data_IF_448807654609
#
_entry.id   IF_448807654609
#
_cell.length_a   1.000
_cell.length_b   1.000
_cell.length_c   1.000
_cell.angle_alpha   90.00
_cell.angle_beta   90.00
_cell.angle_gamma   90.00
#
_symmetry.space_group_name_H-M   'P 1'
#
loop_
_entity.id
_entity.type
_entity.pdbx_description
1 polymer ?
#
# COMPACT_ATOMS: atom_id res chain seq x y z
N UNK A 1 32.09 22.49 -8.09
CA UNK A 1 31.77 23.50 -9.76
C UNK A 1 32.88 23.60 -10.21
N UNK A 2 34.18 23.87 -9.74
CA UNK A 2 35.53 23.93 -10.46
C UNK A 2 35.58 22.77 -11.34
N UNK A 3 35.01 21.39 -10.60
CA UNK A 3 35.44 20.12 -11.98
C UNK A 3 34.29 20.21 -12.95
N UNK A 4 33.32 20.97 -13.16
CA UNK A 4 31.92 21.12 -13.77
C UNK A 4 31.74 22.41 -14.41
N UNK A 5 32.95 23.79 -14.19
CA UNK A 5 32.68 24.42 -15.12
C UNK A 5 31.60 25.64 -14.65
N UNK A 6 30.81 25.39 -14.02
CA UNK A 6 29.75 25.83 -13.69
C UNK A 6 28.87 26.64 -12.58
N UNK A 7 27.60 27.76 -12.49
CA UNK A 7 27.62 28.39 -11.24
C UNK A 7 27.31 27.42 -9.91
N UNK A 8 26.84 28.20 -9.14
CA UNK A 8 25.91 27.63 -7.99
C UNK A 8 24.71 27.70 -8.32
N UNK A 9 24.54 28.35 -9.08
CA UNK A 9 22.49 28.33 -9.80
C UNK A 9 22.63 26.72 -10.00
N UNK A 10 23.37 26.86 -10.60
CA UNK A 10 23.22 25.68 -12.28
C UNK A 10 23.24 24.34 -11.07
N UNK A 11 24.47 24.03 -10.25
CA UNK A 11 24.40 22.94 -9.48
C UNK A 11 22.81 22.64 -8.78
N UNK A 12 22.65 23.97 -8.18
CA UNK A 12 21.16 23.52 -7.52
C UNK A 12 20.36 23.32 -8.48
N UNK A 13 19.67 23.53 -9.68
CA UNK A 13 19.02 22.84 -10.36
C UNK A 13 19.15 21.50 -10.57
N UNK A 14 20.45 21.46 -10.65
CA UNK A 14 20.29 19.63 -11.47
C UNK A 14 20.51 18.91 -10.39
N UNK A 15 21.16 19.25 -8.66
CA UNK A 15 20.53 18.57 -7.51
C UNK A 15 18.82 18.38 -7.32
N UNK A 16 18.11 19.50 -7.67
CA UNK A 16 16.70 19.43 -7.70
C UNK A 16 16.43 18.32 -8.93
N UNK A 17 16.41 18.19 -9.54
CA UNK A 17 16.02 17.73 -10.78
C UNK A 17 16.57 16.04 -10.65
N UNK A 18 17.88 15.81 -10.54
CA UNK A 18 18.28 14.36 -9.59
C UNK A 18 17.21 13.80 -8.88
N UNK A 19 17.13 14.75 -7.69
CA UNK A 19 16.34 14.56 -6.69
C UNK A 19 15.00 14.20 -6.82
N UNK A 20 13.89 14.97 -7.80
CA UNK A 20 12.53 14.76 -8.41
C UNK A 20 13.06 12.99 -9.28
N UNK A 21 14.07 12.86 -9.99
CA UNK A 21 13.97 11.50 -10.41
C UNK A 21 14.44 10.28 -9.72
N UNK A 22 14.75 10.82 -8.55
CA UNK A 22 14.85 9.71 -7.09
C UNK A 22 16.85 9.45 -6.97
N UNK A 23 17.29 10.19 -8.08
CA UNK A 23 18.56 9.70 -7.88
C UNK A 23 19.31 10.15 -6.95
N UNK A 24 19.04 11.48 -6.29
CA UNK A 24 19.78 11.48 -5.37
C UNK A 24 18.63 11.97 -3.73
N UNK A 25 18.80 11.22 -2.64
CA UNK A 25 17.95 11.90 -1.60
C UNK A 25 18.74 13.07 -0.80
N UNK A 26 17.24 13.76 -0.39
CA UNK A 26 17.70 14.61 0.31
C UNK A 26 17.22 14.88 2.02
N UNK A 27 17.83 14.97 2.60
CA UNK A 27 17.74 14.53 4.12
C UNK A 27 17.62 15.56 5.13
N UNK A 28 17.08 16.57 5.61
CA UNK A 28 17.51 17.83 6.56
C UNK A 28 18.41 17.58 7.66
N UNK A 29 19.73 18.69 7.48
CA UNK A 29 20.67 18.63 8.01
C UNK A 29 21.89 17.50 7.36
N UNK A 30 21.57 16.96 6.45
CA UNK A 30 22.48 15.69 5.67
C UNK A 30 22.93 16.22 4.54
N UNK A 31 24.25 15.51 4.02
CA UNK A 31 24.21 15.88 2.93
C UNK A 31 23.98 15.23 1.71
N UNK A 32 23.35 15.42 0.82
CA UNK A 32 22.92 14.79 0.05
C UNK A 32 23.55 13.28 -0.90
N UNK A 33 22.70 12.11 -0.85
CA UNK A 33 23.05 10.98 -0.97
C UNK A 33 22.62 10.77 -2.21
N UNK A 34 23.89 9.97 -3.04
CA UNK A 34 23.32 9.38 -4.10
C UNK A 34 22.34 8.16 -4.02
N UNK A 35 21.21 7.43 -4.84
CA UNK A 35 20.71 6.29 -4.79
C UNK A 35 20.08 5.85 -6.09
N UNK A 36 20.07 4.76 -5.99
CA UNK A 36 19.01 3.99 -7.54
C UNK A 36 17.89 4.10 -7.16
N UNK A 37 17.07 4.74 -7.86
CA UNK A 37 15.27 4.81 -8.36
C UNK A 37 14.91 3.40 -8.23
N UNK A 38 14.39 3.12 -7.43
CA UNK A 38 13.64 1.84 -7.33
C UNK A 38 11.81 2.21 -7.75
N UNK A 39 10.96 0.89 -7.42
CA UNK A 39 9.22 1.15 -7.91
C UNK A 39 9.16 1.96 -7.12
N UNK A 40 9.67 2.26 -5.35
CA UNK A 40 8.67 2.82 -4.50
C UNK A 40 8.99 4.50 -4.86
N UNK A 41 10.03 4.91 -5.21
CA UNK A 41 10.60 6.17 -5.57
C UNK A 41 10.13 6.80 -6.85
N UNK A 42 9.22 5.68 -8.02
CA UNK A 42 8.59 6.31 -8.94
C UNK A 42 6.78 6.11 -8.34
N UNK A 43 6.72 5.34 -7.56
CA UNK A 43 5.00 5.60 -6.67
C UNK A 43 4.74 6.99 -5.93
N UNK A 44 5.81 7.11 -4.81
CA UNK A 44 6.10 8.45 -4.56
C UNK A 44 5.93 9.32 -5.57
N UNK A 45 6.46 10.07 -6.15
CA UNK A 45 6.47 10.79 -7.47
C UNK A 45 5.22 11.70 -7.69
N UNK A 46 4.06 9.86 -7.35
CA UNK A 46 2.70 10.33 -8.18
C UNK A 46 1.83 10.81 -6.65
N UNK A 47 2.30 10.50 -5.76
CA UNK A 47 1.49 11.19 -4.37
C UNK A 47 0.97 12.23 -4.45
N UNK A 48 1.36 13.44 -4.74
CA UNK A 48 0.55 14.95 -4.96
C UNK A 48 -0.07 15.10 -6.06
N UNK A 49 -0.50 14.22 -7.09
CA UNK A 49 -0.86 14.30 -8.30
C UNK A 49 -2.32 13.37 -8.12
N UNK A 50 -1.84 12.42 -7.68
CA UNK A 50 -3.14 11.42 -6.87
C UNK A 50 -3.91 12.15 -5.99
N UNK A 51 -3.54 12.81 -5.29
CA UNK A 51 -4.10 13.71 -3.79
C UNK A 51 -5.24 14.26 -4.83
N UNK A 52 -4.63 15.05 -5.73
CA UNK A 52 -5.59 15.92 -6.19
C UNK A 52 -6.79 15.68 -7.02
N UNK A 53 -6.26 13.94 -7.63
CA UNK A 53 -7.12 13.43 -8.55
C UNK A 53 -8.62 12.76 -7.72
N UNK A 54 -8.00 12.51 -6.80
CA UNK A 54 -8.78 11.81 -5.27
C UNK A 54 -10.10 12.68 -5.37
N UNK A 55 -9.44 14.34 -5.07
CA UNK A 55 -10.51 15.39 -4.45
C UNK A 55 -11.24 15.65 -5.55
N UNK A 56 -11.21 15.17 -6.81
CA UNK A 56 -12.35 14.97 -7.84
C UNK A 56 -13.41 14.57 -8.15
N UNK A 57 -14.58 14.38 -8.03
CA UNK A 57 -15.96 13.76 -8.17
C UNK A 57 -15.74 12.67 -8.68
N UNK A 58 -15.76 11.27 -7.91
CA UNK A 58 -15.45 10.17 -8.40
C UNK A 58 -14.36 9.28 -7.95
N UNK A 59 -13.42 10.11 -7.77
CA UNK A 59 -11.76 10.06 -7.60
C UNK A 59 -11.06 9.17 -6.95
N UNK A 60 -12.33 9.31 -5.38
CA UNK A 60 -11.97 8.22 -4.53
C UNK A 60 -12.43 6.51 -4.93
N UNK A 61 -13.82 6.70 -5.84
CA UNK A 61 -14.43 5.71 -6.40
C UNK A 61 -13.52 4.89 -7.54
N UNK A 62 -12.95 5.72 -8.25
CA UNK A 62 -11.99 5.07 -8.99
C UNK A 62 -10.88 4.62 -8.81
N UNK A 63 -10.15 5.14 -7.89
CA UNK A 63 -8.56 4.78 -7.18
C UNK A 63 -8.90 3.48 -6.66
N UNK A 64 -10.32 3.27 -5.57
CA UNK A 64 -10.37 2.47 -4.84
C UNK A 64 -10.98 1.12 -5.77
N UNK A 65 -11.21 1.20 -6.86
CA UNK A 65 -12.31 0.27 -8.22
C UNK A 65 -10.49 -0.72 -9.01
N UNK A 66 -9.41 0.75 -9.08
CA UNK A 66 -8.30 0.47 -9.52
C UNK A 66 -7.50 -0.44 -8.44
N UNK A 67 -7.91 -0.68 -7.14
CA UNK A 67 -6.97 -0.70 -6.09
C UNK A 67 -7.50 -2.71 -6.11
N UNK A 68 -8.96 -2.68 -6.43
CA UNK A 68 -9.41 -3.58 -6.40
C UNK A 68 -9.27 -4.45 -7.16
N UNK A 69 -9.07 -4.37 -8.42
CA UNK A 69 -8.60 -5.19 -9.73
C UNK A 69 -6.77 -5.73 -9.08
N UNK A 70 -6.07 -4.52 -8.74
CA UNK A 70 -4.69 -5.21 -8.35
C UNK A 70 -4.39 -6.07 -7.13
N UNK A 71 -5.37 -5.93 -6.42
CA UNK A 71 -5.31 -6.58 -5.14
C UNK A 71 -5.85 -7.73 -5.23
N UNK A 72 -6.82 -8.03 -5.99
CA UNK A 72 -7.27 -9.15 -6.21
C UNK A 72 -6.69 -9.98 -6.83
N UNK A 73 -6.10 -9.56 -8.11
CA UNK A 73 -4.79 -10.44 -9.00
C UNK A 73 -3.88 -10.74 -8.31
N UNK A 74 -2.71 -9.40 -8.02
CA UNK A 74 -1.51 -9.83 -6.62
C UNK A 74 -2.35 -11.15 -5.49
N UNK A 75 -3.13 -10.91 -4.77
CA UNK A 75 -3.73 -12.32 -3.85
C UNK A 75 -3.76 -13.44 -4.71
N UNK A 76 -4.62 -14.08 -5.99
CA UNK A 76 -4.31 -14.85 -6.71
C UNK A 76 -3.11 -15.13 -7.23
N UNK A 77 -2.05 -14.13 -7.61
CA UNK A 77 -0.42 -14.88 -8.00
C UNK A 77 -0.21 -15.53 -7.12
N UNK A 78 -0.15 -14.49 -5.27
CA UNK A 78 0.08 -14.71 -4.21
C UNK A 78 -0.08 -16.34 -3.99
N UNK A 79 -1.69 -17.11 -4.42
CA UNK A 79 -1.57 -18.31 -3.99
C UNK A 79 -0.95 -19.39 -5.12
N UNK A 80 -0.53 -18.52 -6.76
CA UNK A 80 0.34 -19.98 -7.33
C UNK A 80 1.61 -20.07 -7.34
N UNK A 81 2.65 -18.43 -6.38
CA UNK A 81 3.83 -18.19 -6.17
C UNK A 81 4.28 -18.58 -4.91
N UNK A 82 3.34 -18.18 -4.24
CA UNK A 82 4.30 -17.50 -3.08
C UNK A 82 4.97 -19.00 -2.73
N UNK A 83 6.39 -19.04 -2.23
CA UNK A 83 7.08 -19.83 -1.76
C UNK A 83 7.26 -19.89 -0.14
N UNK A 84 8.01 -21.28 0.61
CA UNK A 84 7.83 -21.59 2.13
C UNK A 84 8.08 -20.10 2.97
N UNK A 85 8.90 -19.46 2.08
CA UNK A 85 9.98 -18.43 3.42
C UNK A 85 8.56 -17.33 3.28
N UNK A 86 7.72 -16.93 1.70
CA UNK A 86 6.58 -15.79 1.96
C UNK A 86 5.62 -16.48 2.70
N UNK A 87 4.92 -18.23 2.86
CA UNK A 87 3.87 -18.23 3.64
C UNK A 87 4.45 -17.89 5.02
N UNK A 88 5.63 -18.43 5.56
CA UNK A 88 5.94 -17.73 7.06
C UNK A 88 5.73 -16.61 7.36
N UNK A 89 6.44 -15.89 6.39
CA UNK A 89 5.87 -14.18 6.94
C UNK A 89 4.50 -13.85 6.58
N UNK A 90 3.64 -14.70 5.71
CA UNK A 90 2.18 -14.05 6.19
C UNK A 90 1.61 -14.48 7.22
N UNK A 91 1.81 -15.62 7.65
CA UNK A 91 1.82 -16.69 8.82
C UNK A 91 2.13 -15.22 10.15
N UNK A 92 3.29 -15.13 10.01
CA UNK A 92 3.75 -13.94 11.03
C UNK A 92 2.82 -12.57 11.33
N UNK A 93 2.60 -12.12 9.81
CA UNK A 93 1.96 -10.88 9.98
C UNK A 93 0.51 -11.04 10.06
N UNK A 94 0.06 -12.29 9.57
CA UNK A 94 -1.55 -12.67 9.92
C UNK A 94 -1.76 -13.01 11.32
N UNK A 95 -0.76 -13.41 12.17
CA UNK A 95 -0.88 -13.50 13.70
C UNK A 95 -0.44 -12.17 14.77
N UNK A 96 0.36 -11.55 14.07
CA UNK A 96 0.35 -10.10 14.41
C UNK A 96 -1.01 -9.30 14.35
N UNK A 97 -1.59 -9.28 13.29
CA UNK A 97 -2.85 -8.53 12.80
C UNK A 97 -4.02 -9.55 14.09
N UNK A 98 -3.93 -10.10 13.93
CA UNK A 98 -4.69 -11.08 15.11
C UNK A 98 -4.73 -10.45 16.45
N UNK A 99 -3.36 -10.64 16.98
CA UNK A 99 -2.84 -9.85 18.39
C UNK A 99 -3.49 -8.73 18.24
N UNK A 100 -3.43 -7.95 17.15
CA UNK A 100 -3.58 -6.63 17.70
C UNK A 100 -4.95 -6.34 17.40
N UNK A 101 -6.65 -7.10 17.05
CA UNK A 101 -7.33 -6.93 17.13
C UNK A 101 -8.08 -5.54 18.15
N UNK A 102 -7.57 -5.59 19.53
CA UNK A 102 -8.16 -4.93 20.42
C UNK A 102 -8.00 -3.28 20.41
N UNK A 103 -6.21 -2.59 19.37
CA UNK A 103 -5.95 -2.14 19.18
C UNK A 103 -5.78 -1.65 18.00
N UNK A 104 -6.76 -0.28 17.28
CA UNK A 104 -7.10 0.16 15.90
C UNK A 104 -5.48 0.35 15.66
N UNK A 105 -5.04 1.38 16.01
CA UNK A 105 -3.95 1.52 15.65
C UNK A 105 -2.61 0.68 15.01
N UNK A 106 -2.23 -0.23 16.01
CA UNK A 106 -1.81 -1.43 16.04
C UNK A 106 -1.80 -2.15 14.93
N UNK A 107 -3.71 -2.49 14.91
CA UNK A 107 -4.18 -3.15 13.86
C UNK A 107 -3.73 -2.83 12.53
N UNK A 108 -4.08 -1.26 12.25
CA UNK A 108 -3.71 -1.05 11.01
C UNK A 108 -2.08 -0.56 10.49
N UNK A 109 -1.32 -1.07 11.63
CA UNK A 109 -0.06 -1.21 11.32
C UNK A 109 0.23 -2.55 10.82
N UNK A 110 0.16 -3.72 11.40
CA UNK A 110 -0.15 -4.87 11.06
C UNK A 110 -1.10 -5.40 9.96
N UNK A 111 -2.08 -5.00 9.64
CA UNK A 111 -2.94 -4.75 8.42
C UNK A 111 -2.19 -4.55 6.72
N UNK A 112 -1.50 -3.23 7.26
CA UNK A 112 -0.45 -3.01 6.24
C UNK A 112 0.50 -3.97 5.60
N UNK A 113 1.09 -4.22 6.75
CA UNK A 113 2.09 -5.57 6.70
C UNK A 113 1.70 -6.89 6.58
N UNK A 114 0.31 -7.13 6.65
CA UNK A 114 0.13 -8.27 6.13
C UNK A 114 -0.42 -8.16 4.46
N UNK A 115 -1.06 -7.00 3.91
CA UNK A 115 -1.37 -6.97 2.86
C UNK A 115 0.51 -6.82 1.49
N UNK A 116 1.43 -6.05 2.29
CA UNK A 116 2.27 -6.07 1.61
C UNK A 116 3.08 -6.90 1.63
N UNK A 117 2.89 -8.24 2.64
CA UNK A 117 3.50 -9.70 2.67
C UNK A 117 2.87 -10.58 1.71
N UNK A 118 1.74 -10.17 1.07
CA UNK A 118 0.92 -11.00 0.06
C UNK A 118 1.49 -10.34 -1.15
N UNK A 119 1.30 -9.22 -1.48
CA UNK A 119 2.36 -8.79 -2.47
C UNK A 119 3.82 -8.92 -2.87
N UNK A 120 4.20 -9.31 -2.03
CA UNK A 120 6.19 -9.83 -2.18
C UNK A 120 5.58 -11.32 -2.45
N UNK A 121 4.72 -12.02 -1.90
CA UNK A 121 4.23 -13.81 -2.18
C UNK A 121 4.05 -13.74 -3.99
N UNK A 122 3.31 -12.59 -4.12
CA UNK A 122 3.16 -12.53 -5.41
C UNK A 122 3.77 -12.61 -6.55
N UNK A 123 5.05 -12.49 -6.61
CA UNK A 123 6.22 -12.49 -6.96
C UNK A 123 7.02 -11.36 -8.20
N UNK A 124 6.17 -10.16 -8.00
CA UNK A 124 6.31 -8.98 -9.09
C UNK A 124 6.98 -8.16 -7.77
N UNK A 125 8.03 -7.17 -8.62
CA UNK A 125 9.01 -6.32 -7.65
C UNK A 125 8.46 -5.01 -7.81
N UNK A 126 7.27 -4.99 -8.47
CA UNK A 126 6.60 -3.79 -8.65
C UNK A 126 5.19 -3.34 -7.25
N UNK A 127 4.81 -4.67 -7.00
CA UNK A 127 3.69 -4.41 -6.21
C UNK A 127 3.98 -4.36 -5.31
N UNK A 128 4.84 -4.63 -4.02
CA UNK A 128 5.14 -4.22 -2.77
C UNK A 128 5.13 -2.77 -3.02
N UNK A 129 5.86 -1.94 -3.61
CA UNK A 129 5.85 -0.46 -3.82
C UNK A 129 4.51 0.20 -4.43
N UNK A 130 3.64 -0.81 -5.25
CA UNK A 130 1.96 -0.06 -5.55
C UNK A 130 1.37 -0.17 -4.08
N UNK A 131 1.43 -1.41 -3.27
CA UNK A 131 0.55 -1.60 -2.21
C UNK A 131 0.77 -0.38 -0.88
N UNK A 132 2.12 -0.05 -1.10
CA UNK A 132 3.13 1.23 0.27
C UNK A 132 1.89 2.26 -0.91
N UNK A 133 1.98 2.45 -2.22
CA UNK A 133 1.66 3.39 -2.22
C UNK A 133 -0.17 4.01 -2.20
N UNK A 134 -1.21 2.46 -2.17
CA UNK A 134 -1.73 2.74 -1.99
C UNK A 134 -2.36 2.81 -0.21
N UNK A 135 -1.29 2.58 0.44
CA UNK A 135 -1.24 2.43 1.97
C UNK A 135 -1.09 4.10 2.04
N UNK A 136 -0.20 5.14 1.34
CA UNK A 136 0.55 6.32 1.89
C UNK A 136 -1.24 6.97 1.11
N UNK A 137 -1.51 6.97 -0.21
CA UNK A 137 -2.92 8.18 -0.16
C UNK A 137 -3.90 7.42 0.28
N UNK A 138 -4.10 6.35 1.35
CA UNK A 138 -5.42 6.11 1.64
C UNK A 138 -5.18 6.58 3.10
N UNK A 139 -4.37 6.39 3.97
CA UNK A 139 -3.86 6.80 4.99
C UNK A 139 -4.49 8.02 5.45
N UNK A 140 -4.65 9.83 5.44
CA UNK A 140 -5.36 10.20 5.87
C UNK A 140 -7.38 10.04 5.88
N UNK A 141 -7.29 9.02 4.77
CA UNK A 141 -9.15 8.91 5.32
C UNK A 141 -8.88 7.63 5.91
N UNK A 142 -8.06 6.51 5.97
CA UNK A 142 -8.62 5.76 7.54
C UNK A 142 -8.21 6.07 8.38
N UNK A 143 -7.44 7.25 9.01
CA UNK A 143 -7.46 8.09 10.49
C UNK A 143 -8.68 8.20 10.34
N UNK A 144 -9.64 8.77 9.68
CA UNK A 144 -11.12 9.12 9.63
C UNK A 144 -12.08 8.17 10.29
N UNK A 145 -11.78 7.08 10.11
CA UNK A 145 -12.83 5.69 10.07
C UNK A 145 -13.03 5.77 11.71
N UNK A 146 -14.00 5.06 12.56
CA UNK A 146 -13.96 5.02 13.65
C UNK A 146 -13.16 3.93 14.01
N UNK A 147 -12.57 3.72 15.12
CA UNK A 147 -11.94 2.32 15.80
C UNK A 147 -12.99 1.68 16.87
N UNK A 148 -13.32 0.45 15.72
CA UNK A 148 -14.12 -0.75 16.22
C UNK A 148 -13.25 -2.33 16.46
N UNK A 149 -12.99 -2.84 17.54
CA UNK A 149 -12.22 -3.97 17.73
C UNK A 149 -13.24 -4.73 16.81
N UNK A 150 -14.50 -4.64 16.95
CA UNK A 150 -15.25 -5.93 16.02
C UNK A 150 -15.24 -5.64 14.75
N UNK A 151 -14.51 -4.38 14.12
CA UNK A 151 -14.08 -4.82 12.75
C UNK A 151 -13.14 -4.81 12.09
N UNK A 152 -12.27 -5.08 12.93
CA UNK A 152 -11.03 -5.18 13.10
C UNK A 152 -10.85 -7.39 13.10
N UNK A 153 -11.81 -7.70 14.10
CA UNK A 153 -12.04 -9.01 14.12
C UNK A 153 -11.86 -8.93 13.06
N UNK A 154 -13.47 -8.79 12.52
CA UNK A 154 -13.99 -9.13 10.80
C UNK A 154 -12.82 -9.35 9.89
N UNK A 155 -11.90 -7.77 9.31
CA UNK A 155 -10.95 -7.75 8.86
C UNK A 155 -10.01 -9.20 8.83
N UNK A 156 -9.36 -9.39 10.41
CA UNK A 156 -9.00 -10.32 10.77
C UNK A 156 -9.44 -11.60 9.78
N UNK A 157 -10.89 -11.71 10.08
CA UNK A 157 -11.52 -13.26 9.55
C UNK A 157 -10.75 -12.88 8.06
N UNK A 158 -11.36 -12.21 7.52
CA UNK A 158 -10.84 -12.24 6.08
C UNK A 158 -9.44 -12.44 5.79
N UNK A 159 -9.05 -11.82 6.42
CA UNK A 159 -7.12 -12.27 5.96
C UNK A 159 -6.97 -13.63 6.16
N UNK A 160 -7.71 -14.64 7.18
CA UNK A 160 -7.37 -15.80 7.36
C UNK A 160 -7.98 -16.18 6.25
N UNK A 161 -8.75 -15.99 5.71
CA UNK A 161 -9.76 -16.95 4.33
C UNK A 161 -8.40 -16.66 3.45
N UNK A 162 -8.91 -15.63 3.10
CA UNK A 162 -7.28 -15.25 1.97
C UNK A 162 -5.91 -16.31 2.05
N UNK A 163 -5.72 -16.03 3.55
CA UNK A 163 -4.09 -17.05 3.61
C UNK A 163 -4.51 -18.37 3.60
N UNK A 164 -5.54 -18.73 3.77
CA UNK A 164 -5.98 -20.07 4.06
C UNK A 164 -6.14 -20.79 2.19
N UNK A 165 -6.53 -20.06 1.38
CA UNK A 165 -7.05 -20.08 0.19
C UNK A 165 -5.52 -20.00 -0.53
N UNK A 166 -4.11 -19.23 0.13
CA UNK A 166 -2.91 -19.23 -0.46
C UNK A 166 -2.10 -20.38 -0.39
N UNK A 167 -2.55 -20.82 1.24
CA UNK A 167 -2.04 -22.52 1.45
C UNK A 167 -2.11 -23.24 0.74
N UNK A 168 -3.55 -23.23 0.07
CA UNK A 168 -4.31 -24.68 -0.51
C UNK A 168 -3.74 -24.45 -1.82
N UNK A 169 -2.91 -23.51 -2.15
CA UNK A 169 -2.47 -23.25 -3.65
C UNK A 169 -4.08 -22.84 -4.40
N UNK A 170 -4.99 -22.26 -3.99
CA UNK A 170 -6.56 -21.81 -4.61
C UNK A 170 -6.22 -20.31 -4.86
N UNK A 171 -6.04 -20.48 -6.10
CA UNK A 171 -6.45 -18.60 -6.70
C UNK A 171 -7.46 -18.64 -6.82
N UNK A 172 -8.49 -19.51 -7.09
CA UNK A 172 -10.03 -18.61 -7.71
C UNK A 172 -10.56 -18.47 -5.68
N UNK A 173 -10.67 -19.17 -4.50
CA UNK A 173 -10.50 -19.04 -3.70
C UNK A 173 -10.06 -18.01 -3.41
N UNK A 174 -8.55 -17.67 -3.37
CA UNK A 174 -8.36 -16.47 -2.71
C UNK A 174 -8.43 -15.38 -3.50
N UNK A 175 -9.07 -15.17 -4.77
CA UNK A 175 -9.62 -14.21 -5.47
C UNK A 175 -10.43 -13.66 -4.65
N UNK A 176 -12.08 -14.77 -4.13
CA UNK A 176 -12.95 -14.70 -3.56
C UNK A 176 -12.79 -13.78 -2.48
N UNK A 177 -11.79 -14.52 -1.88
CA UNK A 177 -11.86 -14.34 -0.52
C UNK A 177 -11.38 -12.45 -0.72
N UNK A 178 -10.11 -12.13 -1.17
CA UNK A 178 -9.49 -11.29 -1.26
C UNK A 178 -10.52 -10.21 -1.85
N UNK A 179 -11.72 -10.30 -2.94
CA UNK A 179 -12.40 -9.69 -3.16
C UNK A 179 -13.51 -9.03 -2.52
N UNK A 180 -14.35 -10.44 -1.20
CA UNK A 180 -15.07 -9.91 -0.36
C UNK A 180 -14.35 -8.99 0.70
N UNK A 181 -13.15 -9.02 1.23
CA UNK A 181 -12.53 -8.01 1.91
C UNK A 181 -12.29 -6.55 1.94
N UNK A 182 -12.59 -6.34 0.25
CA UNK A 182 -11.81 -5.10 -0.37
C UNK A 182 -13.56 -4.54 -0.62
N UNK A 183 -14.40 -5.16 -0.85
CA UNK A 183 -15.64 -4.99 -1.01
C UNK A 183 -16.09 -4.27 0.65
N UNK A 184 -16.32 -5.21 1.50
CA UNK A 184 -16.45 -4.49 2.88
C UNK A 184 -15.83 -3.41 2.77
N UNK A 185 -14.05 -3.46 2.75
CA UNK A 185 -13.47 -2.07 3.04
C UNK A 185 -13.63 -1.01 2.01
N UNK A 186 -14.60 -0.73 0.93
CA UNK A 186 -15.27 0.07 0.23
C UNK A 186 -16.36 0.61 1.16
N UNK A 187 -17.12 -0.35 1.09
CA UNK A 187 -18.69 -0.36 2.18
C UNK A 187 -18.02 0.70 3.70
N UNK A 188 -16.99 0.72 4.38
CA UNK A 188 -16.40 1.48 5.30
C UNK A 188 -16.13 2.52 5.17
N UNK A 189 -15.17 2.60 3.78
CA UNK A 189 -14.30 4.09 3.22
C UNK A 189 -15.27 4.68 2.97
N UNK A 190 -16.41 4.41 2.25
CA UNK A 190 -17.39 5.31 1.43
C UNK A 190 -18.26 6.22 2.50
N UNK A 191 -17.75 5.87 3.90
CA UNK A 191 -18.67 6.87 4.66
C UNK A 191 -17.85 7.57 4.86
N UNK A 192 -16.93 8.03 4.62
CA UNK A 192 -16.20 9.10 5.22
C UNK A 192 -15.79 10.34 3.96
N UNK A 193 -16.52 9.88 3.14
CA UNK A 193 -16.69 11.06 1.69
C UNK A 193 -17.70 11.00 0.85
N UNK A 194 -18.84 10.33 1.15
CA UNK A 194 -20.53 10.45 1.08
C UNK A 194 -20.39 11.77 2.24
N UNK A 195 -21.47 13.16 1.89
CA UNK A 195 -21.89 14.22 2.42
C UNK A 195 -22.95 12.93 3.10
N UNK A 196 -23.05 13.12 4.35
CA UNK A 196 -23.90 12.47 5.17
C UNK A 196 -25.36 12.78 4.54
N UNK A 197 -26.21 11.16 4.82
CA UNK A 197 -27.50 11.40 4.19
C UNK A 197 -28.59 12.50 4.57
N UNK A 198 -28.91 13.33 4.17
CA UNK A 198 -29.50 14.82 4.51
C UNK A 198 -30.58 14.30 5.87
#
# INVERSE_FOLDING_TARGET
>A
MEEFGVSRTVVREALRVLTTRGYIEHAPRHRPRVRTPGYGTAMAALEGVVGHLMARPDGMRELFEGRILVEVIAAREAAVRAEKADLALLHDALDANGAATSNSELFYETDVAFHRALFQAAGNAILPAVQDAYTAWLAPHWRKMPRLPDRNAANHADHRAILDGVMMRDPDATEVAMRQHLDRAWAQVRMTFSDPPA
#
